data_IF_887136568807
#
_entry.id   IF_887136568807
#
_cell.length_a   1.000
_cell.length_b   1.000
_cell.length_c   1.000
_cell.angle_alpha   90.00
_cell.angle_beta   90.00
_cell.angle_gamma   90.00
#
_symmetry.space_group_name_H-M   'P 1'
#
loop_
_entity.id
_entity.type
_entity.pdbx_description
1 polymer ?
#
# COMPACT_ATOMS: atom_id res chain seq x y z
N UNK A 1 7.33 13.90 9.86
CA UNK A 1 7.39 13.22 9.22
C UNK A 1 6.80 11.52 9.66
N UNK A 2 6.54 10.95 8.48
CA UNK A 2 5.32 9.68 8.86
C UNK A 2 6.31 8.43 9.06
N UNK A 3 5.73 7.75 10.12
CA UNK A 3 6.43 5.96 10.18
C UNK A 3 5.48 5.60 9.46
N UNK A 4 5.79 4.54 8.61
CA UNK A 4 5.41 3.79 7.57
C UNK A 4 5.97 2.34 7.87
N UNK A 5 4.66 1.81 8.28
CA UNK A 5 4.76 0.35 8.86
C UNK A 5 4.43 -1.19 7.74
N UNK A 6 5.40 -2.08 7.52
CA UNK A 6 4.54 -3.30 6.55
C UNK A 6 4.48 -4.29 6.76
N UNK A 7 3.20 -4.78 6.67
CA UNK A 7 2.64 -6.12 7.15
C UNK A 7 3.43 -7.13 6.26
N UNK A 8 3.36 -8.21 7.41
CA UNK A 8 4.34 -9.26 6.38
C UNK A 8 3.60 -9.65 4.86
N UNK A 9 2.26 -9.70 4.68
CA UNK A 9 1.86 -9.92 3.25
C UNK A 9 2.40 -9.04 2.41
N UNK A 10 2.30 -7.80 2.77
CA UNK A 10 3.40 -6.52 1.73
C UNK A 10 4.65 -6.96 1.66
N UNK A 11 5.69 -7.20 2.88
CA UNK A 11 6.92 -7.56 2.87
C UNK A 11 7.12 -8.46 2.07
N UNK A 12 6.46 -9.76 1.92
CA UNK A 12 6.44 -11.13 1.27
C UNK A 12 5.81 -11.18 -0.59
N UNK A 13 5.61 -9.85 -0.40
CA UNK A 13 5.02 -9.75 -2.04
C UNK A 13 5.85 -8.51 -2.45
N UNK A 14 6.64 -7.52 -2.05
CA UNK A 14 8.04 -6.88 -2.29
C UNK A 14 8.95 -7.80 -2.43
N UNK A 15 9.51 -8.86 -1.55
CA UNK A 15 10.11 -9.33 -1.73
C UNK A 15 10.47 -10.15 -3.10
N UNK A 16 9.47 -10.96 -3.33
CA UNK A 16 8.96 -11.86 -4.14
C UNK A 16 9.26 -11.75 -5.71
N UNK A 17 8.69 -9.89 -5.71
CA UNK A 17 9.04 -9.67 -7.42
C UNK A 17 10.02 -9.30 -8.02
N UNK A 18 9.52 -10.14 -8.82
CA UNK A 18 10.73 -9.97 -10.02
C UNK A 18 11.19 -9.16 -11.06
N UNK A 19 11.13 -7.65 -10.43
CA UNK A 19 10.90 -6.44 -11.24
C UNK A 19 11.87 -5.28 -10.56
N UNK A 20 13.44 -5.22 -10.87
CA UNK A 20 14.02 -4.95 -10.00
C UNK A 20 13.96 -2.77 -10.37
N UNK A 21 13.45 -2.95 -11.30
CA UNK A 21 13.33 -1.39 -11.96
C UNK A 21 11.70 -0.84 -11.02
N UNK A 22 11.03 -2.12 -11.18
CA UNK A 22 9.52 -1.86 -10.62
C UNK A 22 9.98 -1.84 -9.06
N UNK A 23 10.72 -2.44 -8.32
CA UNK A 23 11.21 -2.62 -6.70
C UNK A 23 11.94 -1.38 -6.40
N UNK A 24 12.79 -0.72 -7.11
CA UNK A 24 13.27 0.31 -6.97
C UNK A 24 12.33 1.59 -7.49
N UNK A 25 11.14 1.88 -7.94
CA UNK A 25 10.36 2.49 -8.11
C UNK A 25 9.02 2.86 -6.77
N UNK A 26 8.86 1.61 -6.49
CA UNK A 26 7.94 1.08 -5.35
C UNK A 26 8.78 1.32 -3.94
N UNK A 27 10.07 1.62 -3.63
CA UNK A 27 10.50 2.16 -2.82
C UNK A 27 11.18 3.11 -2.38
N UNK A 28 11.34 3.96 -3.55
CA UNK A 28 11.22 5.69 -3.92
C UNK A 28 9.79 6.21 -3.22
N UNK A 29 8.61 5.64 -3.74
CA UNK A 29 7.59 6.32 -3.51
C UNK A 29 7.19 5.70 -1.95
N UNK A 30 7.87 4.58 -1.03
CA UNK A 30 7.79 4.11 0.30
C UNK A 30 8.59 5.49 0.90
N UNK A 31 9.37 5.55 0.40
CA UNK A 31 10.25 6.77 0.81
C UNK A 31 9.72 8.44 1.23
N UNK A 32 8.97 8.70 -0.46
CA UNK A 32 8.38 9.73 -0.19
C UNK A 32 6.91 10.05 0.86
N UNK A 33 6.82 9.08 0.92
CA UNK A 33 5.57 8.54 1.54
C UNK A 33 6.02 9.03 3.45
N UNK A 34 7.52 8.27 3.42
CA UNK A 34 7.69 8.56 4.70
C UNK A 34 7.81 9.85 4.85
N UNK A 35 8.44 10.66 4.21
CA UNK A 35 8.38 12.76 4.11
C UNK A 35 7.30 12.86 3.81
N UNK A 36 5.90 12.58 4.19
CA UNK A 36 4.94 13.35 3.74
C UNK A 36 4.48 13.29 2.42
N UNK A 37 4.77 12.62 1.38
CA UNK A 37 4.48 12.94 -0.06
C UNK A 37 3.90 11.86 -0.45
N UNK A 38 2.55 11.79 -0.80
CA UNK A 38 2.45 10.25 -0.51
C UNK A 38 2.43 9.73 -2.63
N UNK A 39 2.08 10.78 -3.14
CA UNK A 39 2.56 11.17 -4.52
C UNK A 39 1.05 11.01 -5.35
N UNK A 40 0.60 10.14 -5.93
CA UNK A 40 -0.52 10.03 -6.66
C UNK A 40 -1.08 8.83 -6.13
N UNK A 41 -2.03 9.22 -4.91
CA UNK A 41 -2.73 8.31 -4.43
C UNK A 41 -4.54 8.67 -4.12
N UNK A 42 -5.07 7.80 -3.58
CA UNK A 42 -6.71 8.36 -4.01
C UNK A 42 -7.36 6.81 -2.94
N UNK A 43 -8.16 7.56 -1.78
CA UNK A 43 -9.15 6.34 -1.72
C UNK A 43 -9.99 5.66 -2.19
N UNK A 44 -9.87 4.51 -1.38
CA UNK A 44 -10.64 3.34 -2.26
C UNK A 44 -11.39 2.59 -1.45
N UNK A 45 -11.83 3.63 -0.10
CA UNK A 45 -13.17 2.92 0.85
C UNK A 45 -12.55 1.90 2.05
N UNK A 46 -13.44 1.89 3.11
CA UNK A 46 -13.05 1.00 4.29
C UNK A 46 -11.37 1.33 4.66
N UNK A 47 -11.34 2.63 4.69
CA UNK A 47 -10.48 3.45 5.35
C UNK A 47 -8.85 2.57 4.73
N UNK A 48 -8.98 2.63 3.58
CA UNK A 48 -7.81 2.31 2.63
C UNK A 48 -7.62 3.19 1.53
N UNK A 49 -6.26 3.73 1.08
CA UNK A 49 -5.96 4.47 0.07
C UNK A 49 -4.95 3.63 -0.23
N UNK A 50 -4.82 3.75 -1.76
CA UNK A 50 -4.10 3.14 -2.72
C UNK A 50 -3.06 4.16 -3.20
N UNK A 51 -1.68 3.89 -3.52
CA UNK A 51 -0.19 4.66 -4.25
C UNK A 51 -0.62 4.13 -5.38
N UNK A 52 -0.77 4.61 -6.56
CA UNK A 52 -0.56 4.51 -7.82
C UNK A 52 0.74 4.38 -8.60
N UNK A 53 1.39 3.82 -9.15
CA UNK A 53 3.00 3.94 -9.81
C UNK A 53 2.66 3.81 -11.55
N UNK A 54 2.92 4.26 -12.55
CA UNK A 54 2.18 4.76 -13.61
C UNK A 54 3.45 4.06 -14.29
N UNK A 55 4.17 3.17 -14.11
CA UNK A 55 5.45 3.03 -15.01
C UNK A 55 5.19 0.68 -14.88
N UNK A 56 5.52 0.05 -15.70
CA UNK A 56 5.53 -1.00 -15.97
C UNK A 56 4.22 -1.58 -16.12
N UNK A 57 3.45 -2.45 -15.22
CA UNK A 57 2.32 -2.90 -15.02
C UNK A 57 1.35 -2.19 -14.17
N UNK A 58 1.50 -0.96 -13.65
CA UNK A 58 0.76 -0.02 -12.97
C UNK A 58 0.66 -0.36 -11.45
N UNK A 59 1.91 -1.03 -10.68
CA UNK A 59 1.81 -1.03 -9.23
C UNK A 59 1.12 -0.36 -8.38
N UNK A 60 0.25 -0.68 -7.55
CA UNK A 60 -0.74 -0.19 -6.36
C UNK A 60 0.31 -0.66 -5.26
N UNK A 61 -0.10 0.25 -4.42
CA UNK A 61 0.31 0.12 -2.90
C UNK A 61 -0.53 0.57 -1.93
N UNK A 62 -1.38 -0.36 -1.45
CA UNK A 62 -2.69 -0.16 -0.76
C UNK A 62 -1.95 -0.02 0.66
N UNK A 63 -2.58 1.20 1.63
CA UNK A 63 -2.15 1.49 2.93
C UNK A 63 -3.30 1.95 3.44
N UNK A 64 -3.34 1.97 5.21
CA UNK A 64 -4.35 2.54 6.05
C UNK A 64 -3.55 3.59 7.29
N UNK A 65 -4.44 4.55 7.73
CA UNK A 65 -3.63 5.38 8.57
C UNK A 65 -4.06 4.59 10.11
N UNK A 66 -3.18 4.18 10.86
CA UNK A 66 -3.56 3.70 12.02
C UNK A 66 -3.84 4.62 13.37
N UNK A 67 -3.18 5.86 12.71
CA UNK A 67 -2.78 7.15 14.22
C UNK A 67 -2.09 7.95 13.31
N UNK A 68 -2.29 9.12 13.71
CA UNK A 68 -1.23 10.22 13.29
C UNK A 68 0.04 9.91 12.97
N UNK A 69 0.27 10.23 11.48
CA UNK A 69 1.38 10.06 10.91
C UNK A 69 2.03 8.71 11.38
N UNK A 70 0.78 7.78 11.30
CA UNK A 70 1.39 6.18 11.47
C UNK A 70 0.78 5.27 10.32
N UNK A 71 1.18 4.61 9.06
CA UNK A 71 0.35 4.12 8.25
C UNK A 71 0.97 2.67 8.63
N UNK A 72 0.28 1.71 7.60
CA UNK A 72 0.54 0.48 7.60
C UNK A 72 0.61 0.12 6.37
N UNK A 73 1.35 -0.30 5.51
CA UNK A 73 1.39 -0.83 3.82
C UNK A 73 0.45 -2.35 4.38
N UNK A 74 -0.28 -2.51 3.66
CA UNK A 74 -1.29 -3.95 3.75
C UNK A 74 -1.24 -4.55 2.54
N UNK A 75 -0.94 -4.71 1.44
CA UNK A 75 -0.79 -5.41 0.59
C UNK A 75 -0.14 -4.87 -0.99
N UNK A 76 0.31 -5.10 -1.68
CA UNK A 76 0.63 -4.38 -3.07
C UNK A 76 0.26 -5.62 -4.35
N UNK A 77 0.02 -4.73 -4.96
CA UNK A 77 -0.43 -5.60 -6.73
C UNK A 77 -0.22 -4.77 -7.63
N UNK A 78 -0.61 -5.12 -9.02
CA UNK A 78 -0.87 -4.09 -9.66
C UNK A 78 -2.00 -3.65 -10.62
N UNK A 79 -1.93 -3.18 -11.72
CA UNK A 79 -3.58 -2.91 -11.96
C UNK A 79 -4.04 -4.23 -11.99
N UNK A 80 -3.71 -5.04 -12.96
CA UNK A 80 -4.31 -6.44 -13.32
C UNK A 80 -4.96 -7.24 -12.09
N UNK A 81 -4.66 -6.79 -10.84
CA UNK A 81 -5.18 -7.65 -9.69
C UNK A 81 -5.86 -6.58 -8.86
N UNK A 82 -5.97 -5.25 -9.20
CA UNK A 82 -6.59 -4.02 -8.66
C UNK A 82 -8.12 -5.03 -7.58
N UNK A 83 -8.81 -5.16 -8.45
CA UNK A 83 -9.86 -5.20 -7.84
C UNK A 83 -9.77 -6.38 -6.26
N UNK A 84 -9.58 -7.40 -6.63
CA UNK A 84 -9.17 -8.34 -5.93
C UNK A 84 -8.37 -7.87 -4.57
N UNK A 85 -7.46 -7.37 -5.24
CA UNK A 85 -6.25 -6.62 -3.63
C UNK A 85 -7.05 -5.05 -3.11
N UNK A 86 -7.83 -4.43 -3.54
CA UNK A 86 -8.74 -3.76 -2.78
C UNK A 86 -9.57 -4.44 -1.84
N UNK A 87 -10.22 -5.34 -2.34
CA UNK A 87 -11.44 -5.82 -1.27
C UNK A 87 -10.42 -6.49 0.09
N UNK A 88 -9.03 -7.20 -0.91
CA UNK A 88 -8.63 -7.88 0.48
C UNK A 88 -7.98 -6.87 1.50
N UNK A 89 -7.49 -5.93 1.05
CA UNK A 89 -6.78 -4.76 1.76
C UNK A 89 -7.99 -3.99 2.78
N UNK A 90 -9.64 -3.85 2.16
CA UNK A 90 -10.65 -3.51 2.76
C UNK A 90 -10.32 -4.36 4.38
N UNK A 91 -10.64 -6.00 4.34
CA UNK A 91 -10.24 -6.84 4.84
C UNK A 91 -9.60 -6.49 6.15
N UNK A 92 -8.17 -6.12 5.67
CA UNK A 92 -7.02 -6.16 6.61
C UNK A 92 -6.94 -5.27 7.03
N UNK A 93 -7.70 -3.60 6.84
CA UNK A 93 -7.42 -2.40 7.64
C UNK A 93 -8.79 -2.71 8.60
N UNK A 94 -9.48 -3.40 8.19
CA UNK A 94 -10.76 -3.94 9.04
C UNK A 94 -10.28 -4.63 10.35
N UNK A 95 -9.26 -5.07 10.39
CA UNK A 95 -8.86 -6.35 11.48
C UNK A 95 -7.93 -5.13 12.02
N UNK A 96 -7.17 -4.77 10.86
CA UNK A 96 -6.34 -3.82 12.11
C UNK A 96 -7.04 -2.17 12.99
N UNK A 97 -7.89 -2.01 12.42
CA UNK A 97 -8.83 -1.15 13.17
C UNK A 97 -9.40 -1.32 14.64
N UNK A 98 -9.47 -2.74 14.52
CA UNK A 98 -10.64 -3.45 15.35
C UNK A 98 -12.02 -3.63 15.02
N UNK A 99 -12.59 -3.04 14.02
CA UNK A 99 -13.90 -2.36 13.23
C UNK A 99 -14.62 -4.01 14.22
N UNK A 100 -15.96 -2.74 14.60
CA UNK A 100 -16.75 -4.21 15.22
C UNK A 100 -17.64 -4.00 14.06
N UNK A 101 -18.61 -5.25 14.15
CA UNK A 101 -19.98 -5.39 13.14
C UNK A 101 -21.02 -4.67 13.96
#
# INVERSE_FOLDING_TARGET
>A
MNEILETEVFSEWLRKLKDPVGKVSILRRIKRAREGNFGDHESVGGNVSEMRLFNGPGYRLYYTMIDKQVYWLLIGGDKSTQEKDIEKARKMASGIHGTKP
#
